data_IF_047325071436
#
_entry.id   IF_047325071436
#
_cell.length_a   1.000
_cell.length_b   1.000
_cell.length_c   1.000
_cell.angle_alpha   90.00
_cell.angle_beta   90.00
_cell.angle_gamma   90.00
#
_symmetry.space_group_name_H-M   'P 1'
#
loop_
_entity.id
_entity.type
_entity.pdbx_description
1 polymer ?
#
# COMPACT_ATOMS: atom_id res chain seq x y z
N UNK A 1 32.34 -27.42 -31.63
CA UNK A 1 32.96 -26.14 -30.75
C UNK A 1 31.70 -25.48 -30.44
N UNK A 2 31.01 -25.61 -29.45
CA UNK A 2 29.80 -25.02 -28.85
C UNK A 2 30.09 -23.88 -28.68
N UNK A 3 30.24 -22.83 -29.12
CA UNK A 3 30.07 -21.31 -27.74
C UNK A 3 29.49 -21.51 -26.65
N UNK A 4 29.69 -21.84 -25.27
CA UNK A 4 29.20 -21.41 -24.36
C UNK A 4 29.67 -19.97 -24.55
N UNK A 5 28.26 -19.23 -24.15
CA UNK A 5 28.09 -17.74 -24.05
C UNK A 5 28.43 -17.86 -22.80
N UNK A 6 29.41 -17.68 -22.23
CA UNK A 6 29.80 -17.20 -20.75
C UNK A 6 29.29 -15.87 -20.43
N UNK A 7 27.26 -15.55 -20.31
CA UNK A 7 27.06 -14.45 -19.99
C UNK A 7 28.10 -13.93 -18.66
N UNK A 8 28.72 -12.60 -18.77
CA UNK A 8 29.48 -12.14 -17.83
C UNK A 8 28.44 -11.67 -16.51
N UNK A 9 28.53 -12.80 -15.15
CA UNK A 9 28.46 -12.60 -13.96
C UNK A 9 27.91 -10.85 -13.73
N UNK A 10 27.31 -10.20 -14.19
CA UNK A 10 26.82 -8.97 -14.51
C UNK A 10 26.97 -8.27 -12.56
N UNK A 11 27.65 -7.47 -12.31
CA UNK A 11 28.23 -6.70 -11.33
C UNK A 11 27.29 -6.07 -10.21
N UNK A 12 26.09 -6.92 -10.42
CA UNK A 12 24.89 -6.40 -9.60
C UNK A 12 25.16 -5.19 -8.70
N UNK A 13 24.35 -4.01 -9.24
CA UNK A 13 24.88 -2.95 -8.32
C UNK A 13 23.82 -3.68 -6.96
N UNK A 14 24.13 -2.18 -6.09
CA UNK A 14 23.64 -2.59 -4.30
C UNK A 14 22.04 -3.29 -4.47
N UNK A 15 21.27 -2.46 -5.48
CA UNK A 15 19.95 -3.42 -5.62
C UNK A 15 19.64 -4.25 -5.81
N UNK A 16 20.71 -5.18 -6.70
CA UNK A 16 20.10 -6.65 -7.51
C UNK A 16 21.02 -7.32 -5.71
N UNK A 17 21.50 -6.88 -5.10
CA UNK A 17 21.97 -7.71 -3.71
C UNK A 17 21.10 -7.48 -2.56
N UNK A 18 19.96 -7.05 -2.78
CA UNK A 18 18.95 -6.62 -2.29
C UNK A 18 18.97 -7.65 -0.81
N UNK A 19 18.76 -9.51 -0.80
CA UNK A 19 18.73 -10.43 -0.06
C UNK A 19 19.76 -10.48 0.96
N UNK A 20 20.66 -9.62 0.49
CA UNK A 20 22.09 -10.15 1.99
C UNK A 20 21.95 -8.28 2.59
N UNK A 21 21.51 -7.76 2.19
CA UNK A 21 21.62 -5.98 2.90
C UNK A 21 20.11 -6.24 3.45
N UNK A 22 19.02 -6.21 2.69
CA UNK A 22 17.41 -6.35 3.64
C UNK A 22 17.28 -6.49 5.02
N UNK A 23 17.69 -7.80 5.66
CA UNK A 23 17.71 -7.77 7.04
C UNK A 23 18.61 -6.76 7.96
N UNK A 24 19.64 -6.10 7.38
CA UNK A 24 20.54 -5.49 8.42
C UNK A 24 19.74 -4.02 7.66
N UNK A 25 18.94 -3.96 6.79
CA UNK A 25 18.38 -2.52 7.06
C UNK A 25 17.19 -2.76 7.56
N UNK A 26 16.24 -3.83 7.62
CA UNK A 26 14.83 -3.76 8.56
C UNK A 26 15.39 -3.35 10.43
N UNK A 27 17.05 -3.89 10.68
CA UNK A 27 17.35 -3.77 11.86
C UNK A 27 17.36 -2.40 12.02
N UNK A 28 18.04 -1.77 11.23
CA UNK A 28 18.22 -0.47 11.48
C UNK A 28 17.34 0.70 11.55
N UNK A 29 16.05 0.15 10.42
CA UNK A 29 15.05 1.06 10.72
C UNK A 29 14.44 0.62 12.06
N UNK A 30 14.51 -0.33 12.81
CA UNK A 30 13.59 -0.74 13.82
C UNK A 30 14.62 0.12 15.24
N UNK A 31 15.76 0.06 14.53
CA UNK A 31 16.76 0.75 15.77
C UNK A 31 16.23 2.01 16.08
N UNK A 32 16.32 2.83 14.70
CA UNK A 32 15.88 4.50 14.23
C UNK A 32 14.66 4.54 14.80
N UNK A 33 13.44 3.66 14.39
CA UNK A 33 12.01 4.20 15.02
C UNK A 33 11.69 4.19 16.46
N UNK A 34 12.57 2.91 16.93
CA UNK A 34 12.28 2.39 18.24
C UNK A 34 12.58 4.05 18.87
N UNK A 35 14.34 4.24 18.89
CA UNK A 35 15.02 5.07 19.15
C UNK A 35 14.16 6.70 19.33
N UNK A 36 13.11 6.64 18.48
CA UNK A 36 12.59 7.77 18.44
C UNK A 36 10.79 7.94 19.55
N UNK A 37 10.91 6.40 19.19
CA UNK A 37 9.04 5.89 19.83
C UNK A 37 9.98 6.04 21.78
N UNK A 38 11.79 5.90 22.11
CA UNK A 38 12.25 6.22 23.25
C UNK A 38 11.94 7.64 23.62
N UNK A 39 12.23 8.69 22.34
CA UNK A 39 12.53 9.98 23.08
C UNK A 39 11.47 10.71 22.94
N UNK A 40 10.05 10.19 22.38
CA UNK A 40 8.65 10.77 22.77
C UNK A 40 7.92 10.46 23.91
N UNK A 41 8.41 8.99 24.36
CA UNK A 41 8.49 8.70 25.61
C UNK A 41 8.85 9.25 26.77
N UNK A 42 9.90 10.12 26.58
CA UNK A 42 10.59 10.72 27.64
C UNK A 42 10.00 12.42 27.51
N UNK A 43 9.07 12.53 27.00
CA UNK A 43 8.51 14.05 26.65
C UNK A 43 9.15 15.03 25.60
N UNK A 44 10.19 14.28 24.98
CA UNK A 44 10.62 14.64 23.34
C UNK A 44 8.97 15.23 22.56
N UNK A 45 9.52 16.34 22.09
CA UNK A 45 8.68 17.39 21.19
C UNK A 45 8.59 16.74 19.97
N UNK A 46 7.41 17.38 19.08
CA UNK A 46 7.57 16.94 17.76
C UNK A 46 6.73 15.41 17.63
N UNK A 47 5.68 14.65 18.03
CA UNK A 47 4.95 13.51 17.92
C UNK A 47 4.15 14.41 16.74
N UNK A 48 4.17 12.78 15.72
CA UNK A 48 3.50 13.15 14.77
C UNK A 48 1.90 13.34 14.75
N UNK A 49 1.27 12.67 15.77
CA UNK A 49 0.05 12.02 15.84
C UNK A 49 -0.29 12.53 17.07
N UNK A 50 -1.03 13.57 16.68
CA UNK A 50 -1.87 14.81 17.79
C UNK A 50 -3.09 14.14 17.98
N UNK A 51 -2.88 13.81 19.31
CA UNK A 51 -4.85 13.27 19.98
C UNK A 51 -5.24 14.18 20.29
N UNK A 52 -5.32 15.77 19.66
CA UNK A 52 -6.75 16.78 19.77
C UNK A 52 -7.30 16.42 18.39
N UNK A 53 -9.09 16.64 18.65
CA UNK A 53 -10.10 16.82 17.68
C UNK A 53 -9.84 15.45 16.93
N UNK A 54 -9.86 14.32 17.19
CA UNK A 54 -10.05 12.98 16.49
C UNK A 54 -11.70 13.32 15.35
N UNK A 55 -10.79 13.80 14.40
CA UNK A 55 -11.63 13.23 12.79
C UNK A 55 -11.56 11.93 12.58
N UNK A 56 -13.27 12.04 12.28
CA UNK A 56 -13.25 10.12 11.52
C UNK A 56 -12.76 9.86 10.57
N UNK A 57 -11.40 9.93 9.96
CA UNK A 57 -10.31 10.34 8.83
C UNK A 57 -8.92 10.07 9.41
N UNK A 58 -8.55 9.90 11.02
CA UNK A 58 -7.15 10.11 12.21
C UNK A 58 -7.03 8.34 11.67
N UNK A 59 -5.69 8.18 11.49
CA UNK A 59 -4.76 6.92 11.78
C UNK A 59 -5.38 6.42 13.16
N UNK A 60 -5.44 5.01 12.81
CA UNK A 60 -6.07 4.24 14.13
C UNK A 60 -4.82 4.76 15.51
N UNK A 61 -4.06 4.72 14.89
CA UNK A 61 -2.73 4.79 16.44
C UNK A 61 -3.26 5.78 16.94
N UNK A 62 -4.27 6.76 16.48
CA UNK A 62 -4.58 8.27 17.62
C UNK A 62 -5.77 7.88 18.67
N UNK A 63 -6.18 6.55 17.86
CA UNK A 63 -7.40 5.99 18.96
C UNK A 63 -6.44 5.56 20.64
N UNK A 64 -5.22 5.07 20.30
CA UNK A 64 -4.57 4.83 21.87
C UNK A 64 -3.82 6.06 22.59
N UNK A 65 -4.14 6.20 23.89
CA UNK A 65 -3.28 6.86 24.62
C UNK A 65 -1.32 7.10 24.05
N UNK A 66 -1.19 8.05 23.75
CA UNK A 66 0.09 8.49 22.96
C UNK A 66 1.15 7.62 23.70
N UNK A 67 0.92 7.70 24.75
CA UNK A 67 2.05 7.28 25.92
C UNK A 67 2.06 5.08 25.50
N UNK A 68 1.14 4.79 25.86
CA UNK A 68 0.53 3.24 25.91
C UNK A 68 1.14 3.04 24.08
N UNK A 69 1.29 3.83 22.63
CA UNK A 69 1.29 3.54 21.77
C UNK A 69 2.73 3.46 21.24
N UNK A 70 3.28 4.45 22.00
CA UNK A 70 4.66 4.42 22.23
C UNK A 70 5.32 3.11 22.74
N UNK A 71 4.92 2.60 24.32
CA UNK A 71 5.35 1.48 24.47
C UNK A 71 5.23 0.50 23.68
N UNK A 72 4.15 0.29 22.96
CA UNK A 72 3.76 -0.86 21.92
C UNK A 72 4.36 -0.62 20.94
N UNK A 73 4.92 0.63 20.47
CA UNK A 73 5.64 0.21 19.03
C UNK A 73 7.61 -0.18 19.39
N UNK A 74 7.73 0.70 20.64
CA UNK A 74 9.35 0.77 21.02
C UNK A 74 9.23 -1.22 21.21
N UNK A 75 8.32 -1.23 22.46
CA UNK A 75 8.34 -2.59 22.33
C UNK A 75 8.31 -3.71 21.05
N UNK A 76 7.74 -3.67 20.14
CA UNK A 76 7.57 -3.90 18.82
C UNK A 76 9.25 -4.30 18.11
N UNK A 77 9.57 -3.06 17.54
CA UNK A 77 10.87 -2.13 17.42
C UNK A 77 12.24 -3.12 17.61
N UNK A 78 12.37 -3.25 19.52
CA UNK A 78 13.02 -3.92 19.73
C UNK A 78 12.95 -5.86 19.87
N UNK A 79 11.58 -6.17 19.72
CA UNK A 79 11.44 -7.45 19.28
C UNK A 79 12.13 -7.97 17.91
N UNK A 80 11.73 -6.65 17.60
CA UNK A 80 12.08 -6.57 15.83
C UNK A 80 13.86 -6.81 15.51
N UNK A 81 14.19 -5.83 16.28
CA UNK A 81 16.08 -6.28 16.61
C UNK A 81 16.64 -7.49 16.76
N UNK A 82 16.04 -8.49 17.72
CA UNK A 82 15.82 -9.77 18.07
C UNK A 82 16.01 -10.77 17.02
N UNK A 83 14.69 -10.30 15.83
CA UNK A 83 14.10 -11.69 14.98
C UNK A 83 15.18 -10.99 13.97
N UNK A 84 15.66 -10.00 13.70
CA UNK A 84 16.28 -9.63 12.42
C UNK A 84 18.02 -10.41 12.82
N UNK A 85 17.80 -10.42 13.84
CA UNK A 85 19.38 -10.95 14.26
C UNK A 85 19.14 -12.60 14.01
N UNK A 86 17.86 -13.20 14.63
CA UNK A 86 17.79 -14.68 14.79
C UNK A 86 17.75 -14.95 12.94
N UNK A 87 17.03 -14.12 12.21
CA UNK A 87 17.22 -14.32 10.69
C UNK A 87 18.41 -14.49 10.22
N UNK A 88 19.31 -14.00 10.71
CA UNK A 88 21.18 -14.05 9.92
C UNK A 88 21.75 -15.58 10.73
N UNK A 89 21.00 -16.05 11.92
CA UNK A 89 21.95 -16.91 12.68
C UNK A 89 21.13 -18.43 11.74
N UNK A 90 22.51 -18.86 11.49
CA UNK A 90 22.27 -20.07 10.55
C UNK A 90 21.70 -21.41 11.45
N UNK A 91 21.99 -21.01 12.85
CA UNK A 91 21.83 -22.14 13.76
C UNK A 91 20.54 -21.82 14.24
N UNK A 92 20.13 -22.86 13.10
CA UNK A 92 18.65 -24.00 13.42
C UNK A 92 18.15 -24.03 15.00
N UNK A 93 17.49 -23.15 15.62
CA UNK A 93 17.61 -23.63 17.01
C UNK A 93 16.48 -22.89 17.96
N UNK A 94 16.77 -21.36 17.92
CA UNK A 94 16.66 -20.21 18.74
C UNK A 94 14.85 -20.28 18.74
N UNK A 95 14.15 -20.04 17.64
CA UNK A 95 12.68 -19.52 17.18
C UNK A 95 12.18 -20.35 16.04
N UNK A 96 11.06 -21.06 16.38
CA UNK A 96 10.36 -21.79 15.36
C UNK A 96 9.61 -20.86 14.02
N UNK A 97 10.33 -20.95 12.74
CA UNK A 97 9.66 -20.18 11.49
C UNK A 97 8.69 -19.80 11.44
N UNK A 98 7.99 -19.85 11.89
CA UNK A 98 6.42 -19.62 11.79
C UNK A 98 6.49 -18.53 12.53
N UNK A 99 7.07 -18.63 13.60
CA UNK A 99 6.98 -17.06 14.88
C UNK A 99 7.63 -15.93 14.14
N UNK A 100 9.19 -16.20 13.47
CA UNK A 100 9.47 -15.02 12.75
C UNK A 100 8.98 -14.22 11.44
N UNK A 101 8.17 -15.54 10.81
CA UNK A 101 7.10 -15.05 9.29
C UNK A 101 6.17 -13.99 10.37
N UNK A 102 5.09 -14.42 11.22
CA UNK A 102 4.34 -14.37 11.60
C UNK A 102 4.77 -12.50 12.49
N UNK A 103 5.96 -12.36 12.49
CA UNK A 103 6.31 -11.32 13.15
C UNK A 103 6.53 -10.38 12.02
N UNK A 104 7.48 -10.80 11.16
CA UNK A 104 7.86 -10.20 9.74
C UNK A 104 6.79 -9.60 9.16
N UNK A 105 5.74 -10.54 8.98
CA UNK A 105 4.71 -10.28 7.96
C UNK A 105 3.65 -9.35 8.97
N UNK A 106 3.03 -9.22 10.04
CA UNK A 106 2.22 -8.70 11.42
C UNK A 106 3.13 -7.21 11.82
N UNK A 107 4.21 -7.35 11.72
CA UNK A 107 4.52 -5.87 12.00
C UNK A 107 4.92 -4.98 10.83
N UNK A 108 5.03 -5.38 9.68
CA UNK A 108 4.73 -4.89 8.38
C UNK A 108 3.15 -4.21 8.13
N UNK A 109 2.30 -5.21 7.91
CA UNK A 109 0.86 -5.19 8.13
C UNK A 109 0.53 -4.01 9.24
N UNK A 110 1.32 -3.97 10.53
CA UNK A 110 0.47 -3.37 11.51
C UNK A 110 1.04 -1.74 10.83
N UNK A 111 2.18 -1.57 10.60
CA UNK A 111 3.00 -0.46 9.99
C UNK A 111 2.24 0.33 8.79
N UNK A 112 1.35 -0.59 8.26
CA UNK A 112 0.68 -0.07 6.97
C UNK A 112 -0.75 0.16 7.64
N UNK A 113 -1.10 -0.59 8.37
CA UNK A 113 -2.94 -0.43 8.87
C UNK A 113 -2.73 0.24 9.34
N UNK A 114 -1.97 0.64 10.45
CA UNK A 114 -2.26 1.36 11.76
C UNK A 114 -1.94 2.91 12.04
N UNK A 115 -0.70 3.12 10.96
CA UNK A 115 -0.01 3.81 11.41
C UNK A 115 -0.38 5.44 10.24
N UNK A 116 -0.75 5.07 8.88
CA UNK A 116 -0.77 5.73 8.06
C UNK A 116 -2.47 6.40 8.21
N UNK A 117 -2.78 7.39 7.83
CA UNK A 117 -3.69 8.10 7.75
C UNK A 117 -4.47 8.72 6.10
N UNK A 118 -5.37 9.39 6.02
CA UNK A 118 -5.91 9.50 4.56
C UNK A 118 -5.21 10.53 4.14
N UNK A 119 -3.98 11.17 4.97
CA UNK A 119 -3.47 12.62 4.19
C UNK A 119 -2.64 12.10 2.80
N UNK A 120 -2.64 10.79 2.48
CA UNK A 120 -1.80 10.46 1.63
C UNK A 120 -2.41 10.51 0.81
N UNK A 121 -3.44 9.66 0.45
CA UNK A 121 -4.28 9.25 -0.68
C UNK A 121 -5.27 10.74 -0.92
N UNK A 122 -5.34 11.21 0.33
CA UNK A 122 -5.70 12.93 -0.38
C UNK A 122 -4.94 13.78 -0.63
N UNK A 123 -3.50 13.86 -0.63
CA UNK A 123 -2.40 14.63 -1.29
C UNK A 123 -2.14 14.58 -2.53
N UNK A 124 -2.27 12.77 -2.90
CA UNK A 124 -1.89 12.23 -4.39
C UNK A 124 -3.48 12.45 -5.31
N UNK A 125 -4.68 12.72 -4.75
CA UNK A 125 -5.85 13.18 -5.46
C UNK A 125 -5.51 14.40 -5.63
N UNK A 126 -5.70 15.30 -4.99
CA UNK A 126 -5.51 17.27 -4.76
C UNK A 126 -4.24 17.26 -5.59
N UNK A 127 -3.16 16.35 -5.35
CA UNK A 127 -2.32 16.89 -6.88
C UNK A 127 -2.71 17.05 -7.97
N UNK A 128 -4.05 16.26 -8.73
CA UNK A 128 -4.25 16.23 -10.31
C UNK A 128 -5.06 17.48 -10.00
N UNK A 129 -5.33 18.30 -9.14
CA UNK A 129 -5.82 19.60 -8.74
C UNK A 129 -5.22 20.74 -8.99
N UNK A 130 -3.91 20.42 -8.78
CA UNK A 130 -2.04 21.07 -8.58
C UNK A 130 -2.51 21.74 -7.42
N UNK A 131 -2.97 20.92 -6.54
CA UNK A 131 -2.96 21.60 -4.81
C UNK A 131 -2.48 20.42 -4.04
N UNK A 132 -0.96 20.94 -4.02
CA UNK A 132 0.04 19.73 -3.18
C UNK A 132 0.53 20.81 -2.24
N UNK A 133 0.07 19.70 -0.76
CA UNK A 133 0.40 20.03 0.59
C UNK A 133 1.05 18.09 0.93
N UNK A 134 2.43 19.13 1.87
CA UNK A 134 2.94 17.86 2.28
C UNK A 134 3.35 18.81 3.73
N UNK A 135 2.95 17.55 4.46
CA UNK A 135 3.28 18.29 6.26
C UNK A 135 3.75 17.35 7.01
N UNK A 136 4.73 17.36 7.78
CA UNK A 136 5.25 16.35 8.43
C UNK A 136 5.03 14.85 9.04
N UNK A 137 4.02 14.79 9.08
CA UNK A 137 2.94 13.76 9.29
C UNK A 137 2.83 13.14 8.52
N UNK A 138 2.84 12.98 6.95
CA UNK A 138 3.35 12.62 6.05
C UNK A 138 4.43 12.06 5.82
N UNK A 139 5.53 12.84 5.92
CA UNK A 139 6.74 12.40 6.19
C UNK A 139 7.28 11.08 7.19
N UNK A 140 6.35 11.33 8.21
CA UNK A 140 6.20 9.70 8.73
C UNK A 140 5.84 8.65 8.39
N UNK A 141 4.49 9.08 8.25
CA UNK A 141 3.86 7.73 6.91
C UNK A 141 4.80 6.87 6.46
N UNK A 142 5.75 8.22 5.62
CA UNK A 142 6.78 7.22 4.86
C UNK A 142 7.53 6.48 5.16
N UNK A 143 8.32 6.81 6.27
CA UNK A 143 9.02 6.31 6.96
C UNK A 143 8.47 5.18 7.59
N UNK A 144 7.40 4.74 7.93
CA UNK A 144 6.82 3.70 8.74
C UNK A 144 6.20 2.80 7.30
N UNK A 145 5.56 2.95 6.47
CA UNK A 145 5.63 2.03 5.01
C UNK A 145 6.87 1.94 4.55
N UNK A 146 7.97 2.77 4.85
CA UNK A 146 9.61 2.31 4.10
C UNK A 146 9.92 0.90 5.29
N UNK A 147 9.59 1.14 6.15
CA UNK A 147 9.91 0.18 7.31
C UNK A 147 9.32 -1.27 7.22
N UNK A 148 7.82 -0.86 6.76
CA UNK A 148 6.37 -2.12 6.64
C UNK A 148 7.54 -2.69 5.20
N UNK A 149 7.81 -1.70 4.31
CA UNK A 149 8.71 -2.45 2.76
C UNK A 149 9.72 -3.45 3.29
N UNK A 150 10.87 -2.57 4.12
CA UNK A 150 11.44 -3.34 4.49
C UNK A 150 11.45 -5.09 5.21
N UNK A 151 11.03 -5.05 6.56
CA UNK A 151 9.84 -6.02 7.55
C UNK A 151 9.52 -7.18 6.52
N UNK A 152 8.52 -6.79 5.40
CA UNK A 152 7.93 -7.65 3.92
C UNK A 152 9.40 -8.27 3.46
N UNK A 153 10.12 -7.45 2.80
CA UNK A 153 11.03 -7.67 1.88
C UNK A 153 12.13 -8.69 2.78
N UNK A 154 12.15 -8.94 4.03
CA UNK A 154 13.02 -9.28 4.39
C UNK A 154 12.69 -10.27 5.24
N UNK A 155 11.09 -10.83 5.50
CA UNK A 155 10.29 -11.78 5.79
C UNK A 155 10.14 -12.45 4.18
N UNK A 156 10.04 -12.23 3.10
CA UNK A 156 10.29 -12.61 1.42
C UNK A 156 11.03 -13.50 1.42
N UNK A 157 12.75 -12.71 1.94
CA UNK A 157 13.77 -13.29 1.54
C UNK A 157 13.85 -14.58 2.97
N UNK A 158 13.70 -14.41 4.22
CA UNK A 158 13.63 -15.66 4.74
C UNK A 158 12.62 -16.62 4.33
N UNK A 159 11.47 -16.38 4.02
CA UNK A 159 10.79 -17.48 3.65
C UNK A 159 11.17 -18.26 2.19
N UNK A 160 12.23 -17.41 1.40
CA UNK A 160 12.62 -18.34 0.11
C UNK A 160 14.12 -18.98 0.72
N UNK A 161 14.67 -18.97 1.33
CA UNK A 161 15.65 -19.17 2.41
C UNK A 161 15.48 -20.89 3.00
N UNK A 162 13.88 -20.52 3.42
CA UNK A 162 13.16 -21.53 4.64
C UNK A 162 12.51 -22.87 3.63
N UNK A 163 12.27 -22.20 2.02
CA UNK A 163 11.54 -23.23 1.18
C UNK A 163 12.90 -23.76 -0.02
N UNK A 164 14.26 -23.07 0.39
CA UNK A 164 15.35 -23.32 -0.42
C UNK A 164 15.02 -22.83 -2.01
N UNK A 165 13.72 -21.57 -1.96
CA UNK A 165 13.82 -21.05 -3.16
C UNK A 165 15.00 -20.35 -3.90
N UNK A 166 14.97 -19.79 -4.85
CA UNK A 166 16.22 -18.67 -4.78
C UNK A 166 15.79 -17.52 -4.81
N UNK A 167 16.58 -17.02 -3.91
CA UNK A 167 16.39 -15.96 -2.85
C UNK A 167 16.03 -14.50 -3.94
N UNK A 168 16.72 -14.30 -5.62
CA UNK A 168 16.42 -13.15 -6.37
C UNK A 168 15.07 -13.28 -6.63
N UNK A 169 14.46 -14.52 -7.34
CA UNK A 169 13.58 -15.00 -8.06
C UNK A 169 12.58 -15.59 -7.08
N UNK A 170 12.52 -16.31 -6.48
CA UNK A 170 11.68 -17.15 -5.47
C UNK A 170 11.58 -18.34 -5.70
N UNK A 171 11.82 -18.73 -7.33
CA UNK A 171 11.26 -20.07 -7.82
C UNK A 171 11.61 -21.39 -7.25
N UNK A 172 10.68 -22.07 -7.13
CA UNK A 172 10.95 -23.96 -6.98
C UNK A 172 10.89 -24.82 -7.77
N UNK A 173 11.56 -25.80 -8.42
CA UNK A 173 10.82 -27.05 -8.71
C UNK A 173 9.57 -26.80 -8.86
N UNK A 174 9.16 -27.06 -10.06
CA UNK A 174 7.80 -27.32 -10.34
C UNK A 174 6.62 -26.14 -9.34
N UNK A 175 6.72 -24.95 -9.92
CA UNK A 175 5.85 -23.65 -9.46
C UNK A 175 4.39 -23.71 -10.09
N UNK A 176 3.62 -23.39 -9.99
CA UNK A 176 2.22 -24.14 -9.68
C UNK A 176 1.63 -22.47 -10.70
N UNK A 177 2.11 -22.18 -12.17
CA UNK A 177 1.50 -20.71 -12.61
C UNK A 177 0.07 -20.85 -12.79
N UNK A 178 -0.35 -21.92 -13.08
CA UNK A 178 -2.27 -21.53 -13.33
C UNK A 178 -2.62 -20.94 -12.24
N UNK A 179 -2.74 -21.12 -10.86
CA UNK A 179 -3.03 -20.29 -10.00
C UNK A 179 -2.84 -19.15 -9.89
N UNK A 180 -1.25 -18.52 -10.14
CA UNK A 180 -0.86 -17.04 -10.39
C UNK A 180 -1.83 -16.65 -11.24
N UNK A 181 -1.66 -17.03 -12.25
CA UNK A 181 -2.74 -16.34 -13.78
C UNK A 181 -4.20 -16.21 -13.33
N UNK A 182 -4.85 -17.54 -12.69
CA UNK A 182 -6.31 -16.98 -11.94
C UNK A 182 -6.25 -15.82 -11.03
N UNK A 183 -5.47 -15.76 -10.25
CA UNK A 183 -5.34 -15.01 -8.94
C UNK A 183 -5.15 -13.44 -9.82
N UNK A 184 -4.00 -13.23 -10.12
CA UNK A 184 -4.14 -12.07 -11.10
C UNK A 184 -5.06 -11.69 -11.46
N UNK A 185 -5.52 -12.49 -12.68
CA UNK A 185 -7.03 -12.28 -13.41
C UNK A 185 -8.36 -11.64 -12.45
N UNK A 186 -8.54 -12.72 -11.27
CA UNK A 186 -9.40 -12.10 -10.08
C UNK A 186 -9.02 -10.73 -9.72
N UNK A 187 -7.89 -10.52 -9.36
CA UNK A 187 -7.11 -9.75 -8.66
C UNK A 187 -7.53 -8.22 -9.37
N UNK A 188 -7.15 -8.07 -10.25
CA UNK A 188 -7.14 -7.17 -11.54
C UNK A 188 -8.50 -6.64 -11.89
N UNK A 189 -9.67 -7.57 -12.23
CA UNK A 189 -10.77 -7.40 -12.33
C UNK A 189 -11.20 -6.92 -11.21
N UNK A 190 -11.43 -7.26 -9.69
CA UNK A 190 -11.46 -6.38 -8.33
C UNK A 190 -10.96 -5.24 -8.35
N UNK A 191 -10.18 -4.91 -8.71
CA UNK A 191 -9.23 -3.69 -8.34
C UNK A 191 -9.66 -2.74 -9.22
N UNK A 192 -10.09 -3.32 -10.58
CA UNK A 192 -10.74 -2.29 -11.41
C UNK A 192 -11.88 -2.07 -11.45
N UNK A 193 -12.82 -2.75 -10.39
CA UNK A 193 -14.00 -2.34 -10.48
C UNK A 193 -14.62 -1.99 -9.26
N UNK A 194 -13.84 -1.99 -8.34
CA UNK A 194 -14.03 -1.68 -6.42
C UNK A 194 -14.19 0.03 -6.53
N UNK A 195 -13.39 0.77 -7.32
CA UNK A 195 -12.93 1.95 -7.30
C UNK A 195 -14.49 2.75 -8.38
N UNK A 196 -15.11 1.96 -8.82
CA UNK A 196 -16.78 2.26 -9.73
C UNK A 196 -18.12 2.85 -8.49
N UNK A 197 -18.40 2.35 -7.67
CA UNK A 197 -19.38 2.74 -6.96
C UNK A 197 -18.60 4.10 -6.27
N UNK A 198 -17.80 4.22 -6.20
CA UNK A 198 -17.42 5.77 -5.51
C UNK A 198 -16.88 6.96 -6.84
N UNK A 199 -16.56 6.09 -8.13
CA UNK A 199 -16.97 7.06 -9.13
C UNK A 199 -18.40 7.35 -9.38
N UNK A 200 -19.14 6.41 -9.15
CA UNK A 200 -20.82 7.37 -9.57
C UNK A 200 -20.90 7.81 -8.41
N UNK A 201 -20.63 7.60 -6.88
CA UNK A 201 -21.05 8.97 -6.34
C UNK A 201 -20.11 10.22 -6.33
N UNK A 202 -19.17 9.93 -6.70
CA UNK A 202 -18.47 11.84 -7.13
C UNK A 202 -19.20 12.25 -8.37
N UNK A 203 -19.58 11.38 -9.39
CA UNK A 203 -20.34 11.80 -10.69
C UNK A 203 -21.51 12.29 -9.93
N UNK A 204 -22.37 11.77 -9.79
CA UNK A 204 -23.70 12.38 -9.22
C UNK A 204 -23.65 13.36 -8.40
N UNK A 205 -22.92 13.87 -7.26
CA UNK A 205 -22.66 14.89 -6.87
C UNK A 205 -22.22 16.51 -7.57
N UNK A 206 -21.03 15.87 -8.81
CA UNK A 206 -20.81 16.05 -9.61
C UNK A 206 -22.06 17.00 -10.81
N UNK A 207 -23.40 16.33 -10.77
CA UNK A 207 -24.18 16.69 -11.72
C UNK A 207 -25.34 16.89 -10.62
N UNK A 208 -24.96 17.66 -9.66
CA UNK A 208 -25.63 18.14 -8.68
C UNK A 208 -27.11 16.95 -8.13
N UNK A 209 -26.84 15.92 -8.00
CA UNK A 209 -27.66 14.77 -7.56
C UNK A 209 -27.18 14.65 -5.99
N UNK A 210 -27.75 14.53 -4.77
CA UNK A 210 -27.59 14.02 -3.71
C UNK A 210 -27.75 12.50 -3.58
N UNK A 211 -27.22 12.10 -4.15
CA UNK A 211 -26.95 10.32 -3.78
C UNK A 211 -26.44 10.52 -2.89
N UNK A 212 -27.06 9.65 -1.79
CA UNK A 212 -26.91 9.04 -0.19
C UNK A 212 -26.37 10.10 0.68
N UNK A 213 -27.03 11.55 0.40
CA UNK A 213 -26.61 12.75 1.10
C UNK A 213 -27.69 13.82 1.09
N UNK A 214 -27.57 13.96 2.29
CA UNK A 214 -28.77 15.81 2.51
C UNK A 214 -28.83 16.43 1.09
N UNK A 215 -30.03 16.78 0.09
CA UNK A 215 -29.91 17.91 -0.33
C UNK A 215 -28.96 19.11 0.08
N UNK A 216 -29.70 19.72 1.49
CA UNK A 216 -28.44 20.46 1.44
C UNK A 216 -27.12 20.53 1.55
N UNK A 217 -26.31 19.18 1.84
CA UNK A 217 -24.81 19.14 1.38
C UNK A 217 -24.17 19.48 -0.06
N UNK A 218 -25.50 19.38 -0.85
CA UNK A 218 -24.65 19.13 -2.32
C UNK A 218 -24.95 21.00 -2.92
N UNK A 219 -26.11 21.45 -1.96
CA UNK A 219 -26.62 22.73 -2.67
C UNK A 219 -25.29 23.78 -1.56
N UNK A 220 -24.52 23.45 -0.70
CA UNK A 220 -23.35 24.10 -0.29
C UNK A 220 -22.29 24.11 -0.31
N UNK A 221 -21.80 22.87 -1.37
CA UNK A 221 -20.86 22.41 -2.08
C UNK A 221 -19.83 23.85 -2.41
N UNK A 222 -20.09 25.18 -3.54
CA UNK A 222 -19.60 25.95 -3.71
C UNK A 222 -19.42 27.09 -2.23
N UNK A 223 -20.20 26.82 -1.22
CA UNK A 223 -19.64 27.67 -0.06
C UNK A 223 -18.61 27.21 0.61
N UNK A 224 -18.42 25.70 0.57
CA UNK A 224 -17.55 25.06 1.64
C UNK A 224 -16.41 25.26 0.24
N UNK A 225 -16.43 25.08 -0.68
CA UNK A 225 -15.60 24.90 -2.00
C UNK A 225 -15.61 25.73 -2.94
N UNK A 226 -15.28 26.57 -3.94
CA UNK A 226 -15.33 27.37 -4.76
C UNK A 226 -15.45 26.10 -5.75
N UNK A 227 -14.48 25.38 -5.75
CA UNK A 227 -13.91 24.43 -6.85
C UNK A 227 -14.68 22.89 -6.69
N UNK A 228 -15.51 22.74 -5.56
CA UNK A 228 -16.44 21.98 -5.33
C UNK A 228 -17.23 20.59 -6.50
N UNK A 229 -17.43 21.16 -7.46
CA UNK A 229 -18.19 20.17 -8.45
C UNK A 229 -16.31 20.00 -9.60
N UNK A 230 -15.57 20.73 -9.80
CA UNK A 230 -14.89 19.93 -10.94
C UNK A 230 -13.93 19.17 -9.59
N UNK A 231 -13.55 19.61 -8.57
CA UNK A 231 -13.02 18.52 -7.66
C UNK A 231 -13.49 17.23 -7.47
N UNK A 232 -15.06 17.20 -7.93
CA UNK A 232 -16.10 15.70 -7.40
C UNK A 232 -16.02 15.41 -9.12
N UNK A 233 -15.90 16.32 -10.73
CA UNK A 233 -15.22 15.83 -11.94
C UNK A 233 -14.01 14.61 -11.66
N UNK A 234 -12.95 15.54 -10.89
CA UNK A 234 -11.91 14.97 -11.16
C UNK A 234 -11.15 13.65 -10.41
N UNK A 235 -11.78 13.45 -8.96
CA UNK A 235 -12.00 12.17 -8.12
C UNK A 235 -12.82 11.24 -9.45
N UNK A 236 -13.97 11.31 -9.67
CA UNK A 236 -14.73 10.39 -10.13
C UNK A 236 -13.67 10.17 -11.76
N UNK A 237 -13.31 11.06 -12.50
CA UNK A 237 -12.29 10.74 -13.63
C UNK A 237 -11.07 9.77 -13.31
N UNK A 238 -10.17 9.65 -12.57
CA UNK A 238 -9.13 9.22 -11.72
C UNK A 238 -9.48 8.00 -10.84
N UNK A 239 -10.66 7.51 -10.75
CA UNK A 239 -11.44 6.55 -10.43
C UNK A 239 -11.81 5.44 -11.79
N UNK A 240 -12.55 5.90 -12.31
CA UNK A 240 -12.66 5.16 -13.79
C UNK A 240 -11.27 5.42 -14.60
N UNK A 241 -10.53 6.16 -14.86
CA UNK A 241 -9.17 6.17 -15.63
C UNK A 241 -7.98 5.39 -14.81
N UNK A 242 -8.03 5.09 -13.43
CA UNK A 242 -7.69 4.13 -13.12
C UNK A 242 -7.73 2.87 -12.60
N UNK A 243 -9.35 2.47 -12.97
CA UNK A 243 -9.72 1.10 -12.93
C UNK A 243 -9.63 0.79 -14.23
N UNK A 244 -9.63 1.82 -15.35
CA UNK A 244 -8.91 1.53 -16.94
C UNK A 244 -7.66 1.01 -17.05
N UNK A 245 -7.14 1.61 -16.44
CA UNK A 245 -5.19 1.37 -16.09
C UNK A 245 -5.44 0.10 -15.68
N UNK A 246 -5.78 -0.03 -14.58
CA UNK A 246 -5.98 -1.42 -13.77
C UNK A 246 -5.84 -2.68 -14.56
N UNK A 247 -6.81 -2.56 -15.75
CA UNK A 247 -7.12 -4.06 -17.31
C UNK A 247 -6.23 -4.01 -17.60
N UNK A 248 -4.65 -3.01 -17.36
CA UNK A 248 -3.51 -3.30 -18.51
C UNK A 248 -3.21 -4.62 -18.08
N UNK A 249 -3.21 -4.51 -16.48
CA UNK A 249 -2.11 -5.79 -15.81
C UNK A 249 -2.99 -6.99 -16.18
N UNK A 250 -3.97 -6.84 -16.81
CA UNK A 250 -3.93 -8.60 -18.22
C UNK A 250 -4.45 -8.69 -19.24
N UNK A 251 -4.34 -7.01 -19.91
CA UNK A 251 -4.79 -6.97 -21.48
C UNK A 251 -3.05 -6.47 -22.03
N UNK A 252 -3.34 -6.89 -23.48
CA UNK A 252 -2.35 -6.86 -24.22
C UNK A 252 -1.61 -5.09 -24.38
N UNK A 253 -2.16 -3.95 -24.35
CA UNK A 253 -2.29 -2.54 -24.35
C UNK A 253 -1.09 -2.69 -22.48
N UNK A 254 -1.52 -3.36 -21.77
CA UNK A 254 -0.26 -3.27 -20.49
C UNK A 254 1.14 -3.53 -20.90
N UNK A 255 1.14 -4.63 -22.07
CA UNK A 255 2.19 -5.62 -22.21
C UNK A 255 3.05 -5.01 -23.49
N UNK A 256 2.40 -3.93 -24.28
CA UNK A 256 2.99 -3.47 -25.31
C UNK A 256 1.98 -2.16 -26.03
N UNK A 257 2.91 -1.13 -25.86
CA UNK A 257 1.88 0.20 -26.09
C UNK A 257 0.90 0.02 -27.01
N UNK A 258 0.14 0.43 -27.49
CA UNK A 258 -0.76 0.91 -28.59
C UNK A 258 -0.10 1.24 -29.81
N UNK A 259 -0.15 1.25 -31.05
CA UNK A 259 0.30 1.45 -32.17
C UNK A 259 0.37 2.75 -32.55
N UNK A 260 -1.52 3.07 -31.94
CA UNK A 260 -1.62 4.66 -31.50
C UNK A 260 -1.24 5.57 -31.13
N UNK A 261 -0.21 4.87 -30.13
CA UNK A 261 0.60 6.01 -28.91
C UNK A 261 1.53 6.70 -29.32
N UNK A 262 1.68 7.76 -29.18
CA UNK A 262 2.85 9.02 -30.04
C UNK A 262 3.99 8.46 -29.35
N UNK A 263 5.27 7.94 -30.23
CA UNK A 263 6.70 7.80 -29.54
C UNK A 263 7.13 6.23 -29.06
N UNK A 264 5.58 5.79 -28.55
CA UNK A 264 6.29 4.26 -27.90
C UNK A 264 5.59 3.15 -28.58
N UNK A 265 4.63 3.85 -29.09
CA UNK A 265 3.91 2.83 -30.18
C UNK A 265 4.24 0.87 -30.52
N UNK A 266 3.63 0.15 -30.19
CA UNK A 266 4.58 -0.92 -30.53
C UNK A 266 6.02 -1.21 -29.55
N UNK A 267 6.15 -0.85 -28.69
CA UNK A 267 7.47 -0.51 -27.82
C UNK A 267 6.81 -1.55 -26.51
N UNK A 268 7.45 -2.48 -25.85
CA UNK A 268 7.14 -3.32 -24.79
C UNK A 268 7.59 -2.49 -23.58
N UNK A 269 6.24 -2.60 -22.99
CA UNK A 269 5.95 -1.62 -21.60
C UNK A 269 7.12 -2.25 -20.17
N UNK A 270 7.58 -1.02 -20.08
CA UNK A 270 8.53 -1.24 -18.85
C UNK A 270 7.34 -2.25 -17.75
N UNK A 271 7.94 -3.33 -17.19
CA UNK A 271 7.48 -3.95 -15.76
C UNK A 271 7.29 -2.75 -14.56
N UNK A 272 8.20 -1.93 -14.64
CA UNK A 272 8.43 -0.93 -13.84
C UNK A 272 6.94 0.02 -13.96
N UNK A 273 6.79 0.55 -14.94
CA UNK A 273 6.65 1.31 -15.16
C UNK A 273 4.67 0.66 -14.55
N UNK A 274 4.19 -0.40 -14.91
CA UNK A 274 2.92 -0.95 -14.50
C UNK A 274 3.14 -1.03 -13.26
N UNK A 275 4.00 -1.87 -12.25
CA UNK A 275 4.21 -2.08 -10.77
C UNK A 275 4.31 -1.06 -10.06
N UNK A 276 5.37 -0.34 -10.42
CA UNK A 276 5.56 1.13 -9.51
C UNK A 276 4.33 1.71 -8.79
N UNK A 277 3.64 2.56 -9.73
CA UNK A 277 2.72 3.08 -9.61
C UNK A 277 1.23 2.79 -9.19
N UNK A 278 1.07 1.38 -9.30
CA UNK A 278 0.47 -0.22 -8.84
C UNK A 278 0.10 -0.18 -7.44
N UNK A 279 1.31 -0.25 -7.31
CA UNK A 279 2.00 -0.52 -5.38
C UNK A 279 2.14 0.66 -4.51
N UNK A 280 2.46 1.82 -5.48
CA UNK A 280 2.49 3.23 -4.92
C UNK A 280 0.99 3.60 -4.54
N UNK A 281 0.03 3.16 -5.32
CA UNK A 281 -1.55 3.39 -4.82
C UNK A 281 -2.02 2.72 -3.70
N UNK A 282 -1.60 0.93 -4.05
CA UNK A 282 -2.48 0.19 -3.59
C UNK A 282 -2.21 -0.20 -1.93
N UNK A 283 -1.11 1.18 -1.48
CA UNK A 283 -0.67 1.16 -0.28
C UNK A 283 -1.67 2.20 0.61
N UNK A 284 -1.61 3.52 0.12
CA UNK A 284 -2.30 4.64 0.38
C UNK A 284 -3.91 4.52 0.70
N UNK A 285 -4.38 3.51 -0.36
CA UNK A 285 -5.87 3.34 -0.61
C UNK A 285 -5.93 1.83 0.26
N UNK A 286 -5.41 1.26 0.21
CA UNK A 286 -5.22 0.37 1.73
C UNK A 286 -5.85 0.55 3.21
N UNK A 287 -4.84 1.59 3.03
CA UNK A 287 -4.64 2.16 4.67
C UNK A 287 -5.96 3.11 4.93
N UNK A 288 -6.54 3.95 3.75
CA UNK A 288 -7.19 4.72 3.87
C UNK A 288 -8.70 3.74 4.26
N UNK A 289 -8.77 3.06 3.17
CA UNK A 289 -9.82 1.99 3.35
C UNK A 289 -9.39 1.46 4.77
N UNK A 290 -9.12 1.36 4.93
CA UNK A 290 -9.30 0.69 7.13
C UNK A 290 -9.85 1.79 8.10
N UNK A 291 -8.66 2.98 7.50
CA UNK A 291 -9.62 3.86 8.27
C UNK A 291 -11.12 4.37 7.99
N UNK A 292 -11.78 4.47 6.77
CA UNK A 292 -13.22 4.63 6.28
C UNK A 292 -13.82 3.53 7.05
N UNK A 293 -13.40 2.28 6.85
CA UNK A 293 -14.26 0.72 7.49
C UNK A 293 -14.54 1.06 9.15
N UNK A 294 -12.99 1.19 9.40
CA UNK A 294 -13.04 1.63 10.85
C UNK A 294 -14.12 2.45 11.05
N UNK A 295 -14.20 3.63 10.74
CA UNK A 295 -15.10 4.66 11.02
C UNK A 295 -16.64 5.08 10.93
N UNK A 296 -16.87 4.14 9.69
CA UNK A 296 -18.00 3.03 8.99
C UNK A 296 -18.53 2.60 10.25
N UNK A 297 -17.49 1.66 10.76
CA UNK A 297 -18.76 0.16 11.72
C UNK A 297 -18.09 0.69 13.27
N UNK A 298 -17.73 1.98 13.49
CA UNK A 298 -17.66 2.58 14.49
C UNK A 298 -18.82 3.74 14.90
N UNK A 299 -19.37 4.17 14.00
CA UNK A 299 -20.61 5.19 13.53
C UNK A 299 -21.86 4.20 13.88
N UNK A 300 -21.53 3.25 13.02
CA UNK A 300 -22.90 1.96 12.94
C UNK A 300 -22.68 1.55 14.30
N UNK A 301 -22.17 1.24 14.78
CA UNK A 301 -22.45 0.80 16.39
C UNK A 301 -22.33 1.05 17.27
N UNK A 302 -22.33 2.74 16.95
CA UNK A 302 -22.62 3.88 18.05
C UNK A 302 -21.54 3.71 19.52
N UNK A 303 -20.10 3.37 18.84
CA UNK A 303 -18.81 3.35 19.06
C UNK A 303 -18.31 4.56 19.09
N UNK A 304 -18.26 5.32 17.97
CA UNK A 304 -18.24 7.03 17.60
C UNK A 304 -19.24 7.51 17.74
N UNK A 305 -19.11 9.23 18.54
CA UNK A 305 -20.37 9.75 18.97
C UNK A 305 -20.26 10.35 17.15
N UNK A 306 -21.96 10.66 16.52
CA UNK A 306 -21.69 11.48 15.48
C UNK A 306 -21.90 13.14 15.92
N UNK A 307 -20.76 13.74 16.03
CA UNK A 307 -21.10 14.93 16.26
C UNK A 307 -21.41 16.05 15.19
N UNK A 308 -22.85 15.82 14.94
CA UNK A 308 -23.29 16.61 13.79
C UNK A 308 -23.78 16.59 12.85
N UNK A 309 -23.00 14.94 12.74
CA UNK A 309 -23.16 14.58 11.15
C UNK A 309 -24.35 13.79 11.30
N UNK A 310 -25.05 13.69 10.28
CA UNK A 310 -26.49 13.16 9.77
C UNK A 310 -26.65 11.68 9.35
N UNK A 311 -26.68 10.39 9.91
CA UNK A 311 -26.38 9.10 9.46
C UNK A 311 -26.18 8.78 7.97
N UNK A 312 -27.08 9.80 7.52
CA UNK A 312 -27.66 9.50 5.55
C UNK A 312 -26.11 10.27 4.71
N UNK A 313 -25.52 10.85 4.99
CA UNK A 313 -24.17 11.92 5.13
C UNK A 313 -23.33 10.94 4.78
N UNK A 314 -22.94 9.60 5.97
CA UNK A 314 -22.10 8.87 6.53
C UNK A 314 -22.48 7.78 5.28
N UNK A 315 -23.54 7.16 4.68
CA UNK A 315 -23.86 6.43 4.04
C UNK A 315 -23.65 6.49 2.38
N UNK A 316 -23.60 7.58 1.78
CA UNK A 316 -23.27 8.26 0.47
C UNK A 316 -22.27 8.54 0.66
N UNK A 317 -21.33 9.22 1.72
CA UNK A 317 -19.91 9.73 1.95
C UNK A 317 -19.08 8.52 1.92
N UNK A 318 -19.19 7.83 3.01
CA UNK A 318 -18.32 6.41 3.89
C UNK A 318 -18.80 5.08 2.58
N UNK A 319 -19.94 4.96 2.58
CA UNK A 319 -20.16 3.68 2.71
C UNK A 319 -19.27 3.04 1.07
N UNK A 320 -19.43 3.86 0.03
CA UNK A 320 -18.81 3.23 -1.10
C UNK A 320 -17.52 3.48 -0.98
N UNK A 321 -16.63 3.99 -0.08
CA UNK A 321 -15.19 3.76 0.94
C UNK A 321 -14.89 2.83 1.10
N UNK A 322 -15.87 1.81 1.75
CA UNK A 322 -15.52 0.73 2.13
C UNK A 322 -14.87 -0.62 1.30
N UNK A 323 -14.95 -0.55 0.21
CA UNK A 323 -14.45 -1.22 -1.13
C UNK A 323 -13.02 -0.72 -1.46
N UNK A 324 -12.08 0.48 -0.43
CA UNK A 324 -10.74 0.84 -0.91
C UNK A 324 -10.18 0.15 0.12
N UNK A 325 -10.39 -1.13 0.74
CA UNK A 325 -9.45 -2.16 1.56
C UNK A 325 -9.15 -3.28 0.30
N UNK A 326 -10.26 -3.61 -0.33
CA UNK A 326 -10.18 -4.70 -1.14
C UNK A 326 -9.61 -4.22 -2.40
N UNK A 327 -10.09 -2.97 -2.89
CA UNK A 327 -9.62 -2.33 -4.11
C UNK A 327 -7.90 -2.46 -3.96
N UNK A 328 -7.13 -1.64 -2.63
CA UNK A 328 -5.50 -1.73 -2.55
C UNK A 328 -5.22 -3.10 -2.46
N UNK A 329 -5.99 -3.73 -1.86
CA UNK A 329 -5.06 -5.13 -1.68
C UNK A 329 -5.40 -6.25 -3.27
N UNK A 330 -6.41 -5.88 -3.66
CA UNK A 330 -6.35 -6.85 -4.79
C UNK A 330 -5.47 -5.44 -6.02
N UNK A 331 -5.13 -4.67 -6.59
CA UNK A 331 -4.17 -3.71 -6.88
C UNK A 331 -2.89 -4.09 -6.71
N UNK A 332 -2.42 -4.27 -5.41
CA UNK A 332 -1.15 -4.84 -4.89
C UNK A 332 -0.64 -6.54 -5.38
N UNK A 333 -1.63 -7.06 -5.29
CA UNK A 333 -1.84 -8.42 -5.74
C UNK A 333 -1.67 -8.23 -7.76
N UNK A 334 -2.42 -7.60 -7.95
CA UNK A 334 -2.33 -7.40 -9.47
C UNK A 334 -0.84 -7.28 -10.32
N UNK A 335 -0.51 -6.03 -8.73
CA UNK A 335 0.87 -5.87 -9.67
C UNK A 335 2.09 -6.67 -9.26
N UNK A 336 1.57 -7.27 -8.54
CA UNK A 336 2.77 -8.69 -7.64
C UNK A 336 2.52 -9.53 -9.29
N UNK A 337 1.33 -10.09 -9.54
CA UNK A 337 1.43 -11.05 -10.30
C UNK A 337 1.74 -10.91 -11.52
N UNK A 338 1.34 -9.50 -12.28
CA UNK A 338 1.92 -8.76 -13.22
C UNK A 338 3.32 -8.88 -13.38
N UNK A 339 4.45 -8.37 -13.00
CA UNK A 339 5.58 -8.80 -12.18
C UNK A 339 5.92 -10.20 -12.53
N UNK A 340 5.37 -11.76 -11.80
CA UNK A 340 5.65 -12.46 -11.91
C UNK A 340 5.31 -13.14 -13.28
N UNK A 341 4.46 -12.67 -14.14
CA UNK A 341 3.80 -13.20 -15.51
C UNK A 341 5.39 -13.02 -16.58
N UNK A 342 5.75 -11.41 -16.32
CA UNK A 342 6.09 -10.18 -17.32
C UNK A 342 7.49 -10.53 -17.01
N UNK A 343 8.22 -10.95 -15.60
CA UNK A 343 10.13 -11.37 -15.69
C UNK A 343 10.39 -12.25 -16.77
N UNK A 344 11.40 -12.35 -17.07
CA UNK A 344 11.95 -12.96 -17.96
C UNK A 344 12.99 -13.91 -17.09
N UNK A 345 13.61 -14.94 -17.75
CA UNK A 345 14.56 -16.08 -16.80
C UNK A 345 15.40 -15.36 -15.90
N UNK A 346 16.06 -15.78 -14.26
CA UNK A 346 16.24 -15.14 -13.85
C UNK A 346 18.30 -15.60 -13.95
N UNK A 347 19.00 -14.90 -14.17
CA UNK A 347 20.33 -14.96 -14.56
C UNK A 347 20.87 -15.19 -13.10
N UNK A 348 20.34 -15.74 -11.78
CA UNK A 348 21.24 -15.90 -10.44
C UNK A 348 20.83 -17.24 -10.93
N UNK A 349 19.72 -17.87 -11.34
CA UNK A 349 19.66 -19.88 -10.90
C UNK A 349 19.16 -20.23 -12.28
N UNK A 350 19.49 -19.42 -13.54
CA UNK A 350 19.15 -19.54 -15.03
C UNK A 350 17.89 -20.89 -15.28
N UNK A 351 16.86 -20.11 -14.17
CA UNK A 351 14.99 -20.59 -14.69
C UNK A 351 14.24 -19.37 -15.24
N UNK A 352 13.95 -20.42 -16.77
CA UNK A 352 13.02 -19.53 -17.20
C UNK A 352 11.16 -19.47 -16.87
#
# INVERSE_FOLDING_TARGET
MTAIVQREKGTGGFLNRWPAWIGSAAIIWSLIYGGLQLYWLQGGGGYPFKQGNMGIFSALITYIPQHTAGLISMTLCFAGVFVGIAMHSDRNGIFPRWLIQGYAWGFAITLILLIPDISLIMSMAYAFLFKFTFTGQMLYQLVCILGACLWAFAGLGYRRKSVHACMHCGRTEGGNHRLLDRLGRIATVIAALAPVPYAVSRFAWALHIPMGVDPSFVRDFPRMNPMAYVTEWVFGSLCIGGGLLTLGLIQKWGEVFPRWFPLVGGKRVPISLAVIPSLFVAVPVTAAGVVFSFAYLGIRFNFIPLDGFPLNAVQGGIGPMILWVPWGVALGIAAVTYYYRRRGGCGYCNRA
#
